data_IF_360580645325
#
_entry.id   IF_360580645325
#
_cell.length_a   1.000
_cell.length_b   1.000
_cell.length_c   1.000
_cell.angle_alpha   90.00
_cell.angle_beta   90.00
_cell.angle_gamma   90.00
#
_symmetry.space_group_name_H-M   'P 1'
#
loop_
_entity.id
_entity.type
_entity.pdbx_description
1 polymer ?
#
# COMPACT_ATOMS: atom_id res chain seq x y z
N UNK A 1 1.35 19.02 -0.68
CA UNK A 1 1.26 17.19 -0.82
C UNK A 1 1.95 16.61 -1.46
N UNK A 2 1.90 15.14 -1.49
CA UNK A 2 2.32 14.27 -3.13
C UNK A 2 1.22 13.67 -4.01
N UNK A 3 1.51 13.98 -5.03
CA UNK A 3 0.40 13.43 -5.86
C UNK A 3 1.01 12.25 -7.36
N UNK A 4 0.46 11.01 -7.30
CA UNK A 4 1.11 10.12 -8.24
C UNK A 4 -0.64 9.46 -8.92
N UNK A 5 -0.69 10.11 -9.90
CA UNK A 5 -2.07 10.17 -10.41
C UNK A 5 -2.32 9.01 -11.91
N UNK A 6 -0.35 8.76 -11.90
CA UNK A 6 -0.11 8.23 -13.28
C UNK A 6 -0.54 8.47 -14.74
N UNK A 7 -1.35 9.92 -14.94
CA UNK A 7 -1.50 10.40 -16.17
C UNK A 7 -0.55 10.82 -17.17
N UNK A 8 0.83 11.16 -16.19
CA UNK A 8 2.02 11.23 -16.88
C UNK A 8 3.39 10.98 -16.55
N UNK A 9 4.06 11.77 -15.94
CA UNK A 9 5.51 11.23 -15.48
C UNK A 9 5.67 10.75 -14.55
N UNK A 10 4.27 10.37 -14.23
CA UNK A 10 4.13 10.20 -12.36
C UNK A 10 5.35 9.00 -11.67
N UNK A 11 5.56 8.46 -13.04
CA UNK A 11 6.60 7.06 -12.38
C UNK A 11 8.20 7.59 -11.72
N UNK A 12 8.30 8.54 -12.31
CA UNK A 12 9.59 9.45 -12.31
C UNK A 12 9.77 9.43 -10.50
N UNK A 13 8.55 9.61 -10.12
CA UNK A 13 8.52 9.71 -8.34
C UNK A 13 8.73 9.06 -7.55
N UNK A 14 9.02 7.43 -8.50
CA UNK A 14 8.77 6.10 -7.91
C UNK A 14 10.16 5.88 -7.48
N UNK A 15 10.47 5.15 -6.73
CA UNK A 15 11.92 4.35 -6.42
C UNK A 15 11.13 2.74 -6.41
N UNK A 16 12.64 2.24 -6.94
CA UNK A 16 12.39 0.70 -6.65
C UNK A 16 13.65 0.02 -6.05
N UNK A 17 13.81 -0.88 -5.80
CA UNK A 17 14.76 -1.60 -5.83
C UNK A 17 15.96 -1.95 -6.75
N UNK A 18 15.36 -1.82 -7.50
CA UNK A 18 15.80 -2.20 -9.02
C UNK A 18 15.14 -1.82 -10.43
N UNK A 19 15.21 -0.63 -10.95
CA UNK A 19 14.36 0.35 -11.82
C UNK A 19 13.85 -0.74 -13.30
N UNK A 20 14.91 -1.48 -13.74
CA UNK A 20 14.54 -1.85 -14.80
C UNK A 20 14.01 -3.62 -14.60
N UNK A 21 13.28 -4.10 -13.37
CA UNK A 21 12.65 -5.27 -13.52
C UNK A 21 11.33 -4.94 -12.72
N UNK A 22 11.29 -4.30 -12.21
CA UNK A 22 9.94 -3.70 -11.51
C UNK A 22 8.80 -3.18 -12.86
N UNK A 23 9.89 -2.02 -13.31
CA UNK A 23 9.19 -1.64 -14.54
C UNK A 23 8.46 -2.18 -15.74
N UNK A 24 9.50 -3.43 -16.10
CA UNK A 24 8.97 -4.50 -17.06
C UNK A 24 7.67 -5.04 -16.69
N UNK A 25 7.77 -5.31 -15.06
CA UNK A 25 6.22 -5.92 -14.93
C UNK A 25 4.88 -4.89 -14.06
N UNK A 26 5.19 -3.75 -14.95
CA UNK A 26 3.90 -2.65 -15.07
C UNK A 26 3.72 -2.22 -16.05
N UNK A 27 2.27 -1.21 -16.22
CA UNK A 27 2.21 -0.84 -16.94
C UNK A 27 1.04 0.40 -17.42
N UNK A 28 0.96 1.73 -17.67
CA UNK A 28 -0.07 2.36 -17.50
C UNK A 28 -0.58 2.06 -18.79
N UNK A 29 -2.33 1.92 -17.81
CA UNK A 29 -3.47 1.62 -18.37
C UNK A 29 -4.41 2.58 -19.00
N UNK A 30 -5.26 2.31 -19.55
CA UNK A 30 -6.42 3.08 -19.83
C UNK A 30 -7.89 2.42 -19.47
N UNK A 31 -7.89 0.99 -18.96
CA UNK A 31 -9.03 0.23 -18.06
C UNK A 31 -8.19 -0.73 -17.35
N UNK A 32 -8.67 -1.30 -15.72
CA UNK A 32 -9.46 0.02 -15.62
C UNK A 32 -8.79 1.60 -15.16
N UNK A 33 -9.90 2.28 -14.73
CA UNK A 33 -8.96 3.76 -14.25
C UNK A 33 -10.24 4.25 -13.25
N UNK A 34 -9.11 4.58 -12.09
CA UNK A 34 -10.18 5.35 -11.08
C UNK A 34 -10.81 6.99 -11.30
N UNK A 35 -9.24 7.17 -11.59
CA UNK A 35 -10.04 8.37 -12.35
C UNK A 35 -8.96 9.08 -13.30
N UNK A 36 -9.45 10.12 -14.35
CA UNK A 36 -8.53 10.40 -14.54
C UNK A 36 -8.57 9.32 -16.22
N UNK A 37 -7.70 9.25 -16.86
CA UNK A 37 -7.06 8.32 -18.05
C UNK A 37 -6.65 6.63 -17.93
N UNK A 38 -5.61 7.01 -17.30
CA UNK A 38 -4.30 5.68 -16.83
C UNK A 38 -4.61 5.52 -15.44
N UNK A 39 -4.45 4.10 -15.03
CA UNK A 39 -3.89 4.05 -13.97
C UNK A 39 -2.43 2.52 -13.82
N UNK A 40 -1.92 2.65 -12.96
CA UNK A 40 -0.84 1.64 -12.93
C UNK A 40 -1.60 0.17 -13.06
N UNK A 41 -1.23 -0.32 -13.94
CA UNK A 41 -1.24 -1.88 -13.48
C UNK A 41 -0.09 -2.72 -12.86
N UNK A 42 0.22 -3.31 -12.13
CA UNK A 42 1.15 -4.49 -11.81
C UNK A 42 1.09 -6.10 -11.63
N UNK A 43 1.73 -6.51 -12.27
CA UNK A 43 1.97 -8.01 -12.31
C UNK A 43 3.09 -8.61 -11.60
N UNK A 44 2.82 -9.93 -10.90
CA UNK A 44 3.96 -10.54 -10.06
C UNK A 44 3.70 -12.02 -11.05
N UNK A 45 4.40 -12.94 -11.48
CA UNK A 45 4.57 -14.28 -11.89
C UNK A 45 6.02 -14.55 -12.01
N UNK A 46 5.63 -15.73 -11.11
CA UNK A 46 7.11 -16.30 -10.59
C UNK A 46 7.45 -17.35 -11.69
N UNK A 47 6.75 -17.98 -12.09
CA UNK A 47 7.44 -18.88 -13.29
C UNK A 47 7.79 -18.05 -14.57
N UNK A 48 7.31 -17.07 -15.11
CA UNK A 48 8.07 -15.85 -16.17
C UNK A 48 8.85 -15.00 -15.51
N UNK A 49 9.21 -14.58 -14.59
CA UNK A 49 10.14 -14.12 -14.28
C UNK A 49 11.29 -14.73 -13.18
N UNK A 50 12.02 -15.75 -13.58
CA UNK A 50 12.89 -16.81 -13.00
C UNK A 50 14.04 -15.64 -11.97
N UNK A 51 14.26 -14.48 -12.33
CA UNK A 51 15.20 -13.90 -12.07
C UNK A 51 14.71 -13.16 -10.58
N UNK A 52 13.38 -12.65 -10.48
CA UNK A 52 12.98 -12.24 -9.33
C UNK A 52 13.27 -12.64 -8.07
N UNK A 53 14.01 -11.23 -7.45
CA UNK A 53 14.38 -11.23 -6.06
C UNK A 53 13.12 -10.46 -5.66
N UNK A 54 13.30 -11.35 -3.72
CA UNK A 54 12.00 -11.21 -3.50
C UNK A 54 10.24 -11.31 -3.69
N UNK A 55 10.10 -12.00 -4.60
CA UNK A 55 8.92 -12.24 -5.07
C UNK A 55 7.95 -10.67 -5.15
N UNK A 56 8.40 -9.85 -5.81
CA UNK A 56 7.48 -8.52 -5.75
C UNK A 56 7.54 -7.95 -6.42
N UNK A 57 6.56 -6.96 -7.04
CA UNK A 57 6.58 -6.02 -7.91
C UNK A 57 6.12 -4.50 -7.05
N UNK A 58 6.85 -3.72 -6.39
CA UNK A 58 6.36 -2.54 -5.57
C UNK A 58 7.48 -1.45 -5.62
N UNK A 59 6.81 -0.19 -5.22
CA UNK A 59 7.42 0.79 -5.66
C UNK A 59 7.38 1.52 -3.75
N UNK A 60 8.12 2.23 -3.49
CA UNK A 60 8.49 3.85 -3.16
C UNK A 60 8.28 5.18 -3.10
N UNK A 61 8.14 6.33 -2.65
CA UNK A 61 8.22 7.38 -3.48
C UNK A 61 9.46 7.81 -3.25
N UNK A 62 10.46 8.80 -3.67
CA UNK A 62 11.75 8.84 -3.87
C UNK A 62 11.72 10.15 -3.28
N UNK A 63 12.97 10.30 -2.15
CA UNK A 63 13.38 10.71 -1.16
C UNK A 63 12.38 11.02 0.63
N UNK A 64 11.16 10.28 0.14
CA UNK A 64 10.28 10.16 1.47
C UNK A 64 10.66 9.78 2.77
N UNK A 65 12.08 8.18 2.72
CA UNK A 65 12.28 8.12 3.92
C UNK A 65 13.33 8.85 5.08
N UNK A 66 13.65 10.11 4.46
CA UNK A 66 14.58 11.13 5.09
C UNK A 66 14.07 12.67 4.89
N UNK A 67 12.04 12.66 4.71
CA UNK A 67 11.56 14.21 4.37
C UNK A 67 10.12 13.90 5.72
N UNK A 68 9.97 12.94 6.08
CA UNK A 68 9.00 12.53 6.94
C UNK A 68 9.55 12.43 8.13
N UNK A 69 9.34 12.92 9.69
CA UNK A 69 9.79 13.29 10.69
C UNK A 69 8.87 12.13 11.85
N UNK A 70 9.56 11.49 12.82
CA UNK A 70 8.67 10.81 13.54
C UNK A 70 7.85 11.53 14.67
N UNK A 71 6.87 11.13 15.27
CA UNK A 71 6.00 11.83 15.71
C UNK A 71 4.84 13.25 15.07
N UNK A 72 4.95 13.22 13.94
CA UNK A 72 4.31 14.16 13.04
C UNK A 72 3.09 13.44 12.68
N UNK A 73 2.28 13.86 12.18
CA UNK A 73 0.65 13.54 11.85
C UNK A 73 1.06 13.30 10.02
N UNK A 74 0.51 12.45 9.46
CA UNK A 74 0.61 12.10 7.94
C UNK A 74 -0.55 11.42 7.24
N UNK A 75 -1.32 11.81 6.26
CA UNK A 75 -2.09 11.45 5.45
C UNK A 75 -1.82 10.67 4.43
N UNK A 76 -2.58 9.73 4.01
CA UNK A 76 -2.53 8.57 2.70
C UNK A 76 -3.31 8.57 2.50
N UNK A 77 -3.53 8.64 0.68
CA UNK A 77 -4.79 8.17 0.17
C UNK A 77 -4.53 7.44 -1.23
N UNK A 78 -4.82 6.64 -1.16
CA UNK A 78 -4.65 5.68 -2.93
C UNK A 78 -6.04 4.69 -3.07
N UNK A 79 -6.43 4.38 -4.26
CA UNK A 79 -7.56 3.67 -4.67
C UNK A 79 -6.37 2.07 -5.46
N UNK A 80 -7.27 0.81 -4.84
CA UNK A 80 -6.96 -0.40 -5.72
C UNK A 80 -7.71 -1.42 -6.30
N UNK A 81 -7.58 -1.85 -7.05
CA UNK A 81 -8.41 -3.12 -8.11
C UNK A 81 -8.22 -4.06 -7.88
N UNK A 82 -8.45 -5.09 -7.95
CA UNK A 82 -8.68 -6.42 -8.23
C UNK A 82 -9.34 -6.94 -9.13
N UNK A 83 -8.75 -7.57 -10.27
CA UNK A 83 -9.20 -8.23 -10.97
C UNK A 83 -10.19 -9.17 -10.99
N UNK A 84 -11.39 -9.92 -11.45
CA UNK A 84 -12.32 -10.83 -11.17
C UNK A 84 -11.66 -12.22 -11.17
N UNK A 85 -10.47 -12.01 -12.04
CA UNK A 85 -9.98 -13.48 -12.05
C UNK A 85 -9.11 -13.62 -10.68
N UNK A 86 -8.83 -12.28 -9.74
CA UNK A 86 -7.87 -12.76 -8.73
C UNK A 86 -8.45 -13.96 -8.01
N UNK A 87 -7.55 -14.76 -7.38
CA UNK A 87 -7.89 -16.12 -6.76
C UNK A 87 -7.53 -15.59 -5.08
N UNK A 88 -7.90 -16.29 -4.23
CA UNK A 88 -7.70 -16.35 -2.47
C UNK A 88 -5.84 -17.53 -2.94
N UNK A 89 -5.12 -17.88 -2.01
CA UNK A 89 -4.12 -18.27 -1.77
C UNK A 89 -3.70 -18.73 -0.30
N UNK A 90 -3.07 -19.76 -0.22
CA UNK A 90 -3.07 -20.29 0.85
C UNK A 90 -1.35 -19.49 1.62
N UNK A 91 -0.79 -19.09 1.09
CA UNK A 91 0.51 -18.12 1.11
C UNK A 91 0.09 -16.30 1.42
N UNK A 92 0.44 -16.21 2.32
CA UNK A 92 0.12 -14.47 2.21
C UNK A 92 0.85 -13.78 1.37
N UNK A 93 -0.02 -12.46 1.00
CA UNK A 93 0.86 -11.69 0.35
C UNK A 93 0.56 -9.54 1.17
N UNK A 94 0.97 -8.64 0.47
CA UNK A 94 0.74 -7.47 0.88
C UNK A 94 1.16 -6.63 0.12
N UNK A 95 0.44 -5.63 -0.61
CA UNK A 95 0.21 -4.47 -1.13
C UNK A 95 -0.03 -3.05 -0.95
N UNK A 96 0.55 -2.45 0.34
CA UNK A 96 0.48 -1.57 0.83
C UNK A 96 1.55 -2.11 2.02
N UNK A 97 2.36 -1.04 2.37
CA UNK A 97 3.37 -1.01 3.96
C UNK A 97 3.78 0.39 3.84
N UNK A 98 4.20 0.56 5.45
CA UNK A 98 4.91 1.66 5.57
C UNK A 98 5.96 0.85 6.33
N UNK A 99 7.59 1.08 6.10
CA UNK A 99 8.55 0.45 6.35
C UNK A 99 9.51 1.68 6.93
N UNK A 100 9.95 0.88 8.03
CA UNK A 100 10.97 1.70 8.95
C UNK A 100 12.35 1.00 9.07
N UNK A 101 13.47 1.47 9.50
CA UNK A 101 14.73 0.72 9.24
C UNK A 101 15.59 -0.26 9.92
N UNK A 102 14.37 -1.19 9.89
CA UNK A 102 14.66 -2.48 10.75
C UNK A 102 13.74 -3.65 10.25
N UNK A 103 14.32 -4.49 10.54
CA UNK A 103 14.55 -5.86 10.68
C UNK A 103 13.30 -7.32 10.82
N UNK A 104 11.90 -6.21 11.45
CA UNK A 104 11.16 -7.05 11.79
C UNK A 104 9.64 -7.13 11.66
N UNK A 105 9.73 -6.30 9.89
CA UNK A 105 8.60 -6.11 8.99
C UNK A 105 8.09 -5.27 8.45
N UNK A 106 7.48 -4.57 7.88
CA UNK A 106 6.75 -3.31 7.95
C UNK A 106 5.72 -3.13 9.48
N UNK A 107 6.27 -1.23 10.23
CA UNK A 107 5.45 -1.26 11.02
C UNK A 107 3.89 -0.71 10.69
N UNK A 108 3.51 -0.61 9.56
CA UNK A 108 1.85 -0.95 9.40
C UNK A 108 1.49 -1.77 7.67
N UNK A 109 0.91 -2.22 7.48
CA UNK A 109 1.10 -2.73 6.37
C UNK A 109 -0.91 -3.10 5.98
N UNK A 110 -1.35 -3.70 4.56
CA UNK A 110 -2.71 -3.92 4.39
C UNK A 110 -2.17 -5.41 3.44
N UNK A 111 -1.77 -6.32 4.58
CA UNK A 111 -2.25 -7.73 4.27
C UNK A 111 -3.19 -8.44 3.82
N UNK A 112 -2.75 -10.12 2.58
CA UNK A 112 -3.92 -10.19 2.34
C UNK A 112 -3.52 -11.70 2.78
N UNK A 113 -4.62 -12.34 3.25
CA UNK A 113 -4.35 -14.15 4.02
C UNK A 113 -5.79 -14.39 3.28
N UNK A 114 -5.25 -15.63 2.79
CA UNK A 114 -6.11 -16.33 1.68
C UNK A 114 -7.66 -15.66 1.16
N UNK A 115 -8.70 -15.09 1.67
CA UNK A 115 -10.15 -13.99 0.49
C UNK A 115 -9.91 -13.11 1.78
N UNK A 116 -9.23 -12.66 2.93
CA UNK A 116 -9.24 -11.36 3.59
C UNK A 116 -8.03 -10.66 3.90
N UNK A 117 -8.49 -9.40 3.59
CA UNK A 117 -7.64 -8.41 4.21
C UNK A 117 -7.14 -8.24 5.22
N UNK A 118 -5.94 -7.50 5.84
CA UNK A 118 -5.71 -7.37 7.21
C UNK A 118 -5.21 -6.16 7.57
N UNK A 119 -5.25 -5.36 8.20
CA UNK A 119 -4.71 -4.34 8.47
C UNK A 119 -3.83 -4.60 9.95
N UNK A 120 -2.28 -4.52 9.85
CA UNK A 120 -1.84 -5.04 10.77
C UNK A 120 -0.89 -3.85 11.58
N UNK A 121 -0.56 -3.18 12.37
CA UNK A 121 0.62 -2.60 13.12
C UNK A 121 1.26 -3.25 13.44
N UNK A 122 2.93 -2.91 13.56
CA UNK A 122 3.89 -3.72 14.54
C UNK A 122 4.92 -2.35 14.87
N UNK A 123 5.40 -3.04 16.22
CA UNK A 123 6.44 -2.07 16.71
C UNK A 123 7.66 -2.63 17.58
N UNK A 124 7.76 -3.87 17.39
CA UNK A 124 9.21 -5.04 17.36
C UNK A 124 8.97 -6.18 16.52
N UNK A 125 9.76 -6.79 17.49
CA UNK A 125 9.94 -8.01 16.58
C UNK A 125 9.04 -9.02 17.17
N UNK A 126 9.15 -9.51 18.69
CA UNK A 126 8.72 -10.20 19.24
C UNK A 126 6.99 -10.38 19.00
N UNK A 127 6.49 -11.28 19.48
CA UNK A 127 5.05 -11.61 19.45
C UNK A 127 4.00 -10.66 20.14
N UNK A 128 4.65 -10.28 21.01
CA UNK A 128 3.59 -9.17 21.77
C UNK A 128 4.26 -7.61 20.97
N UNK A 129 4.87 -7.45 20.23
CA UNK A 129 5.00 -6.59 19.18
C UNK A 129 4.33 -6.41 17.91
N UNK A 130 3.57 -6.65 17.76
CA UNK A 130 1.71 -5.95 16.81
C UNK A 130 0.94 -6.50 17.37
N UNK A 131 -0.01 -5.43 16.36
CA UNK A 131 -1.43 -5.67 16.82
C UNK A 131 -2.45 -5.79 15.04
N UNK A 132 -3.11 -6.57 14.99
CA UNK A 132 -4.28 -6.61 14.04
C UNK A 132 -5.47 -5.95 14.30
N UNK A 133 -5.22 -4.98 13.51
CA UNK A 133 -6.52 -3.38 13.67
C UNK A 133 -7.52 -3.83 13.08
N UNK A 134 -7.35 -4.67 12.19
CA UNK A 134 -8.86 -5.00 11.12
C UNK A 134 -8.72 -5.97 10.24
N UNK A 135 -10.17 -6.37 9.72
CA UNK A 135 -10.22 -7.70 8.94
C UNK A 135 -11.34 -7.16 7.88
N UNK A 136 -11.54 -7.64 6.60
CA UNK A 136 -12.53 -7.92 5.96
C UNK A 136 -12.41 -8.56 4.21
N UNK A 137 -13.19 -9.03 3.64
CA UNK A 137 -13.06 -9.73 2.79
C UNK A 137 -12.44 -9.36 1.15
N UNK A 138 -11.67 -9.82 0.46
CA UNK A 138 -11.40 -9.40 -0.75
C UNK A 138 -12.73 -9.36 -1.70
N UNK A 139 -13.51 -10.87 -1.79
CA UNK A 139 -13.84 -11.07 -2.37
C UNK A 139 -15.18 -10.43 -3.00
N UNK A 140 -15.86 -9.43 -2.17
CA UNK A 140 -16.60 -8.41 -2.30
C UNK A 140 -16.03 -7.31 -2.97
N UNK A 141 -15.04 -6.94 -2.96
CA UNK A 141 -14.08 -5.74 -3.66
C UNK A 141 -13.49 -6.07 -5.05
N UNK A 142 -13.25 -7.24 -5.80
CA UNK A 142 -13.26 -7.94 -6.52
C UNK A 142 -14.02 -6.79 -7.89
N UNK A 143 -13.47 -6.87 -9.18
CA UNK A 143 -13.62 -5.78 -10.20
C UNK A 143 -14.54 -4.64 -9.58
N UNK A 144 -13.53 -3.82 -8.52
CA UNK A 144 -13.97 -3.06 -8.23
C UNK A 144 -13.18 -1.80 -7.27
N UNK A 145 -13.06 -0.52 -7.61
CA UNK A 145 -12.21 0.17 -7.17
C UNK A 145 -12.38 0.60 -5.62
N UNK A 146 -11.35 0.42 -5.07
CA UNK A 146 -11.53 0.29 -3.17
C UNK A 146 -10.48 1.55 -3.21
N UNK A 147 -11.06 2.35 -1.95
CA UNK A 147 -10.46 3.62 -1.97
C UNK A 147 -9.75 3.68 -0.41
N UNK A 148 -8.91 3.69 -0.21
CA UNK A 148 -8.22 3.96 1.37
C UNK A 148 -7.49 4.81 1.85
N UNK A 149 -8.01 5.28 2.69
CA UNK A 149 -7.40 6.98 3.41
C UNK A 149 -6.61 6.26 4.79
N UNK A 150 -5.51 6.37 5.39
CA UNK A 150 -4.48 6.36 6.14
C UNK A 150 -4.55 8.23 7.24
N UNK A 151 -4.75 7.72 8.51
CA UNK A 151 -4.35 9.15 9.35
C UNK A 151 -3.34 8.48 10.47
N UNK A 152 -2.09 9.07 10.26
CA UNK A 152 -1.24 7.89 11.20
C UNK A 152 0.05 9.46 11.65
N UNK A 153 -0.19 9.06 12.90
CA UNK A 153 1.13 10.05 13.52
C UNK A 153 2.12 8.48 14.09
N UNK A 154 3.22 8.65 13.86
CA UNK A 154 3.99 7.78 14.13
C UNK A 154 4.86 7.77 15.51
N UNK A 155 4.77 6.94 16.30
CA UNK A 155 5.60 7.08 17.69
C UNK A 155 5.31 5.55 18.48
N UNK A 156 6.22 5.40 19.24
CA UNK A 156 6.92 4.83 20.40
C UNK A 156 5.99 4.20 21.21
N UNK A 157 5.79 5.38 21.62
CA UNK A 157 4.65 5.85 22.85
C UNK A 157 3.06 5.45 22.18
N UNK A 158 2.38 6.20 23.22
CA UNK A 158 0.57 6.21 23.67
C UNK A 158 0.18 6.74 22.53
N UNK A 159 0.65 8.08 22.55
CA UNK A 159 0.45 9.34 21.44
C UNK A 159 0.01 8.62 20.34
N UNK A 160 0.87 6.94 19.58
CA UNK A 160 0.97 6.74 18.14
C UNK A 160 -0.90 6.59 18.00
N UNK A 161 -0.91 7.16 16.39
CA UNK A 161 -1.92 7.21 15.96
C UNK A 161 -2.17 6.22 14.69
N UNK A 162 -3.36 5.63 14.55
CA UNK A 162 -3.69 5.02 13.36
C UNK A 162 -5.35 5.25 12.77
N UNK A 163 -5.98 5.77 11.96
CA UNK A 163 -7.08 5.96 11.17
C UNK A 163 -7.37 5.16 10.26
N UNK A 164 -8.03 4.46 10.28
CA UNK A 164 -8.23 4.02 8.49
C UNK A 164 -9.67 3.89 7.88
N UNK A 165 -9.85 4.94 6.70
CA UNK A 165 -11.01 4.23 6.37
C UNK A 165 -11.06 3.91 4.81
N UNK A 166 -11.51 3.00 4.32
CA UNK A 166 -12.01 2.49 3.54
C UNK A 166 -13.43 2.49 2.66
N UNK A 167 -13.20 3.05 1.23
CA UNK A 167 -14.61 3.67 0.64
C UNK A 167 -15.62 4.67 1.38
N UNK A 168 -14.60 5.41 2.11
CA UNK A 168 -14.83 6.55 2.72
C UNK A 168 -15.65 6.25 4.48
N UNK A 169 -15.66 5.02 4.32
CA UNK A 169 -15.76 4.47 5.93
C UNK A 169 -15.01 4.32 6.90
N UNK A 170 -14.66 4.94 8.26
CA UNK A 170 -14.03 4.71 8.98
C UNK A 170 -14.22 3.11 9.45
N UNK A 171 -12.93 2.24 9.70
CA UNK A 171 -12.96 1.20 9.99
C UNK A 171 -11.72 0.35 11.28
N UNK A 172 -10.82 1.50 11.05
CA UNK A 172 -10.22 1.32 12.23
C UNK A 172 -10.25 2.85 12.56
N UNK A 173 -10.07 2.83 14.05
CA UNK A 173 -9.66 4.10 15.45
C UNK A 173 -8.60 3.25 16.04
N UNK A 174 -7.44 3.42 16.13
CA UNK A 174 -6.94 3.08 16.95
C UNK A 174 -5.39 3.73 17.58
N UNK A 175 -4.74 4.06 18.68
CA UNK A 175 -3.72 4.42 19.78
C UNK A 175 -2.70 3.93 19.88
N UNK A 176 -1.60 4.58 20.37
CA UNK A 176 -0.40 4.00 21.41
C UNK A 176 0.56 3.17 20.04
N UNK A 177 1.32 2.75 20.57
CA UNK A 177 2.64 2.48 19.50
C UNK A 177 2.38 1.74 18.27
N UNK A 178 3.30 2.22 17.24
CA UNK A 178 2.50 2.07 16.10
C UNK A 178 4.48 1.76 14.80
N UNK A 179 5.38 2.31 15.78
CA UNK A 179 6.28 1.79 15.30
C UNK A 179 7.38 1.57 16.26
N UNK A 180 8.72 1.54 15.23
CA UNK A 180 10.17 1.31 16.23
C UNK A 180 10.50 2.56 16.25
N UNK A 181 11.60 3.04 17.58
CA UNK A 181 12.36 4.31 17.42
C UNK A 181 13.35 4.41 16.23
N UNK A 182 13.61 5.85 15.80
CA UNK A 182 14.17 6.22 14.60
C UNK A 182 13.97 8.15 14.45
N UNK A 183 14.45 8.66 13.60
CA UNK A 183 14.02 10.10 13.58
C UNK A 183 12.92 10.34 12.51
N UNK A 184 12.97 9.45 11.79
CA UNK A 184 11.98 9.46 10.72
C UNK A 184 10.81 8.62 10.68
N UNK A 185 9.37 8.83 10.14
CA UNK A 185 8.36 8.40 9.90
C UNK A 185 8.96 6.80 8.95
N UNK A 186 8.22 6.43 9.07
CA UNK A 186 8.18 4.81 7.96
C UNK A 186 7.80 5.35 6.53
N UNK A 187 8.29 5.29 5.80
CA UNK A 187 8.08 5.27 4.24
C UNK A 187 7.47 4.41 3.74
N UNK A 188 6.24 5.03 2.42
CA UNK A 188 5.43 4.32 2.34
C UNK A 188 6.14 3.79 0.71
N UNK A 189 5.06 1.97 0.56
CA UNK A 189 5.60 1.81 -0.23
C UNK A 189 4.11 0.94 -0.84
N UNK A 190 4.31 0.68 -1.79
CA UNK A 190 2.57 0.39 -2.48
C UNK A 190 3.53 -0.58 -3.61
N UNK A 191 2.23 -2.15 -4.04
CA UNK A 191 2.64 -2.44 -5.36
C UNK A 191 2.30 -4.24 -5.01
N UNK A 192 2.54 -5.35 -5.47
CA UNK A 192 2.89 -7.14 -4.78
C UNK A 192 3.90 -7.06 -4.14
N UNK A 193 3.57 -7.85 -3.03
CA UNK A 193 4.79 -8.27 -2.03
C UNK A 193 4.37 -10.12 -1.54
N UNK A 194 4.82 -11.16 -2.33
CA UNK A 194 4.53 -12.15 -1.86
C UNK A 194 5.49 -12.64 -1.64
N UNK A 195 6.36 -12.72 -0.34
CA UNK A 195 7.30 -12.72 0.35
C UNK A 195 7.48 -15.21 -0.03
N UNK A 196 6.52 -15.09 0.85
CA UNK A 196 6.20 -16.43 0.79
C UNK A 196 6.91 -17.39 -0.46
N UNK A 197 6.75 -16.83 -1.54
CA UNK A 197 7.34 -17.55 -3.06
C UNK A 197 8.90 -17.92 -2.87
N UNK A 198 9.40 -17.12 -2.27
CA UNK A 198 10.98 -17.34 -2.08
C UNK A 198 11.28 -18.64 -1.36
N UNK A 199 10.06 -19.74 -0.91
CA UNK A 199 10.19 -20.54 -0.24
C UNK A 199 10.25 -21.29 -1.15
N UNK A 200 10.81 -22.79 -1.20
CA UNK A 200 10.21 -23.89 -1.95
C UNK A 200 8.92 -23.95 -1.69
N UNK A 201 8.09 -24.56 -2.98
CA UNK A 201 6.54 -25.01 -2.86
C UNK A 201 5.89 -26.09 -1.33
N UNK A 202 7.06 -26.57 -0.93
CA UNK A 202 6.40 -27.98 0.14
C UNK A 202 6.57 -27.05 1.37
N UNK A 203 7.22 -25.85 1.94
CA UNK A 203 7.59 -24.73 2.54
C UNK A 203 6.54 -24.20 2.80
N UNK A 204 5.76 -23.11 1.28
CA UNK A 204 5.04 -22.46 1.48
C UNK A 204 4.08 -22.95 -0.20
N UNK A 205 3.38 -23.87 0.12
CA UNK A 205 2.22 -24.42 -1.18
C UNK A 205 2.27 -23.22 -1.32
N UNK A 206 1.60 -22.89 -2.62
CA UNK A 206 0.78 -21.59 -3.29
C UNK A 206 -0.01 -22.36 -4.58
N UNK A 207 -1.28 -22.16 -4.40
CA UNK A 207 -2.35 -22.31 -5.53
C UNK A 207 -2.32 -21.29 -6.61
N UNK A 208 -1.23 -20.24 -6.76
CA UNK A 208 -1.13 -19.35 -7.75
C UNK A 208 -0.19 -19.37 -7.88
N UNK A 209 0.26 -18.52 -9.34
CA UNK A 209 1.72 -18.25 -9.85
C UNK A 209 1.97 -16.83 -10.41
N UNK A 210 0.37 -16.38 -10.36
CA UNK A 210 0.79 -14.81 -10.63
C UNK A 210 -0.69 -14.34 -9.47
N UNK A 211 -0.25 -12.25 -10.32
CA UNK A 211 -0.76 -11.86 -9.08
C UNK A 211 -1.04 -10.47 -10.39
N UNK A 212 -2.13 -9.73 -10.11
CA UNK A 212 -2.09 -8.62 -10.77
C UNK A 212 -3.08 -7.49 -9.68
N UNK A 213 -2.54 -6.55 -9.82
CA UNK A 213 -3.40 -5.37 -9.12
C UNK A 213 -2.85 -4.55 -9.70
N UNK A 214 -4.12 -3.17 -9.77
CA UNK A 214 -4.16 -1.92 -9.84
C UNK A 214 -4.48 -0.76 -9.42
N UNK A 215 -3.51 -0.28 -9.29
CA UNK A 215 -3.26 1.32 -8.03
C UNK A 215 -3.31 2.54 -8.94
N UNK A 216 -4.06 3.37 -8.27
CA UNK A 216 -4.28 4.77 -8.84
C UNK A 216 -4.48 6.08 -7.87
N UNK A 217 -4.47 7.08 -7.90
CA UNK A 217 -4.29 8.40 -6.95
C UNK A 217 -4.02 8.28 -5.86
N UNK A 218 -2.80 7.86 -5.67
CA UNK A 218 -1.85 7.95 -4.78
C UNK A 218 -1.42 9.34 -4.15
N UNK A 219 -1.94 9.78 -3.27
CA UNK A 219 -2.06 10.78 -2.40
C UNK A 219 -1.37 10.86 -1.03
N UNK A 220 -0.44 12.05 -1.36
CA UNK A 220 0.62 11.85 0.50
C UNK A 220 0.49 13.56 1.12
N UNK A 221 -0.21 14.02 2.26
CA UNK A 221 0.13 14.83 3.15
C UNK A 221 0.38 14.92 4.36
N UNK A 222 0.95 15.85 4.92
CA UNK A 222 1.75 16.11 6.02
C UNK A 222 0.66 16.85 7.51
N UNK A 223 1.36 17.22 8.01
CA UNK A 223 0.77 17.77 9.07
C UNK A 223 -0.58 18.87 9.25
N UNK A 224 -0.32 19.59 7.92
CA UNK A 224 -1.35 20.45 8.07
C UNK A 224 -2.44 19.88 6.60
N UNK A 225 -2.24 18.57 6.13
CA UNK A 225 -3.21 17.41 5.34
C UNK A 225 -5.02 17.64 6.16
N UNK A 226 -5.80 16.77 5.59
CA UNK A 226 -6.74 16.69 5.97
C UNK A 226 -7.08 15.38 5.32
N UNK A 227 -8.28 14.56 5.85
CA UNK A 227 -8.94 13.54 4.90
C UNK A 227 -8.58 13.81 3.35
N UNK A 228 -10.26 14.58 3.10
CA UNK A 228 -10.09 15.04 2.21
C UNK A 228 -9.57 15.49 1.38
N UNK A 229 -8.56 16.40 1.67
CA UNK A 229 -7.55 16.53 0.28
C UNK A 229 -6.68 15.22 0.12
N UNK A 230 -6.24 14.19 0.92
CA UNK A 230 -5.90 12.79 0.37
C UNK A 230 -7.05 11.74 -0.21
N UNK A 231 -7.78 11.91 0.03
CA UNK A 231 -8.90 11.27 -0.77
C UNK A 231 -8.82 11.17 -2.00
N UNK A 232 -8.70 9.84 -2.85
CA UNK A 232 -9.14 9.74 -3.78
C UNK A 232 -10.04 10.35 -4.83
N UNK A 233 -10.48 11.36 -5.71
CA UNK A 233 -11.21 12.20 -6.46
C UNK A 233 -12.42 10.54 -6.43
N UNK A 234 -13.44 10.97 -6.61
CA UNK A 234 -14.52 10.18 -7.22
C UNK A 234 -14.75 10.35 -8.28
N UNK A 235 -15.41 9.48 -9.20
CA UNK A 235 -15.62 9.77 -10.74
C UNK A 235 -16.87 9.91 -10.70
N UNK A 236 -17.59 11.35 -11.39
CA UNK A 236 -18.36 12.16 -11.19
C UNK A 236 -18.50 13.12 -10.30
N UNK A 237 -17.78 13.34 -9.40
CA UNK A 237 -18.02 15.00 -8.48
C UNK A 237 -17.00 15.74 -9.29
N UNK A 238 -17.61 17.00 -9.47
CA UNK A 238 -16.31 17.99 -9.94
C UNK A 238 -15.56 18.46 -9.07
N UNK A 239 -14.00 18.49 -9.56
CA UNK A 239 -13.44 19.04 -7.94
C UNK A 239 -13.67 20.47 -8.32
N UNK A 240 -13.92 20.97 -6.92
CA UNK A 240 -13.36 22.42 -6.39
C UNK A 240 -12.12 23.08 -7.61
N UNK A 241 -12.62 23.72 -8.26
CA UNK A 241 -11.50 24.86 -9.24
C UNK A 241 -10.69 25.79 -7.79
N UNK A 242 -9.96 24.78 -7.52
CA UNK A 242 -8.57 26.44 -6.60
C UNK A 242 -8.58 27.37 -7.25
N UNK A 243 -9.30 28.53 -6.43
CA UNK A 243 -8.93 29.66 -7.15
C UNK A 243 -8.00 30.35 -7.10
N UNK A 244 -7.68 31.30 -7.79
CA UNK A 244 -6.63 32.01 -8.85
C UNK A 244 -6.09 32.59 -7.58
#
# INVERSE_FOLDING_TARGET
MAVVDFEGKGLRKLGDSRLVHTLKKTAAVASPVRHGKRALKLTLDRTAHKDMMGHRTDFWIRGMSKSFRMGEEYWYGFSTYWPDSWKPDTQSELFAQWVGWRDYGPSLAIYIYGKNYRIKKRWARDSKGYRNLWQGGVEEDKGKWVDWVFHVRWSTGKDGLVDVWKNGKKIVSDRGRNCGPGDFADYFKFGIYKWPWQNPPEKAPSTVTQRTLYIDEIRIGGKTASRDLVSPPQTGRPQAADGD
#
